data_IF_632271060240
#
_entry.id   IF_632271060240
#
_cell.length_a   1.000
_cell.length_b   1.000
_cell.length_c   1.000
_cell.angle_alpha   90.00
_cell.angle_beta   90.00
_cell.angle_gamma   90.00
#
_symmetry.space_group_name_H-M   'P 1'
#
loop_
_entity.id
_entity.type
_entity.pdbx_description
1 polymer ?
#
# COMPACT_ATOMS: atom_id res chain seq x y z
N UNK A 1 -13.81 39.29 -21.75
CA UNK A 1 -13.17 37.75 -21.98
C UNK A 1 -15.11 36.58 -21.92
N UNK A 2 -16.06 37.67 -21.77
CA UNK A 2 -17.11 36.53 -21.63
C UNK A 2 -17.84 37.43 -22.30
N UNK A 3 -17.83 38.41 -23.05
CA UNK A 3 -18.81 39.15 -24.05
C UNK A 3 -18.51 38.45 -25.70
N UNK A 4 -17.59 37.77 -25.96
CA UNK A 4 -17.78 36.75 -26.97
C UNK A 4 -18.32 35.79 -27.60
N UNK A 5 -18.99 34.81 -26.19
CA UNK A 5 -18.76 33.60 -25.86
C UNK A 5 -20.49 33.46 -25.33
N UNK A 6 -21.19 33.94 -26.01
CA UNK A 6 -22.96 34.53 -25.76
C UNK A 6 -23.68 33.06 -25.91
N UNK A 7 -23.32 32.58 -26.72
CA UNK A 7 -24.16 31.61 -27.52
C UNK A 7 -23.75 30.01 -27.26
N UNK A 8 -22.50 29.91 -27.20
CA UNK A 8 -21.99 28.46 -26.49
C UNK A 8 -20.97 28.60 -26.05
N UNK A 9 -20.37 27.43 -24.91
CA UNK A 9 -19.04 27.68 -23.97
C UNK A 9 -17.90 27.44 -25.19
N UNK A 10 -16.29 28.27 -24.77
CA UNK A 10 -15.57 28.13 -25.82
C UNK A 10 -14.65 27.21 -25.56
N UNK A 11 -14.25 26.18 -26.73
CA UNK A 11 -13.14 25.49 -26.93
C UNK A 11 -12.26 25.61 -26.30
N UNK A 12 -11.53 25.23 -26.23
CA UNK A 12 -9.62 25.16 -25.50
C UNK A 12 -8.69 25.82 -26.82
N UNK A 13 -8.98 25.86 -28.18
CA UNK A 13 -8.90 25.88 -29.50
C UNK A 13 -9.55 27.70 -29.46
N UNK A 14 -10.42 27.58 -28.94
CA UNK A 14 -11.50 29.34 -29.19
C UNK A 14 -10.84 30.21 -28.18
N UNK A 15 -10.14 29.49 -26.81
CA UNK A 15 -9.82 30.27 -25.83
C UNK A 15 -8.42 30.68 -26.45
N UNK A 16 -7.47 29.30 -27.01
CA UNK A 16 -6.12 29.77 -27.73
C UNK A 16 -6.46 31.00 -28.62
N UNK A 17 -6.85 31.05 -29.98
CA UNK A 17 -7.28 32.11 -30.97
C UNK A 17 -7.65 33.21 -30.08
N UNK A 18 -7.99 33.57 -29.09
CA UNK A 18 -8.54 34.55 -28.69
C UNK A 18 -7.44 35.03 -27.79
N UNK A 19 -6.72 34.63 -27.16
CA UNK A 19 -5.75 34.62 -26.08
C UNK A 19 -4.35 35.22 -26.97
N UNK A 20 -4.13 34.98 -28.37
CA UNK A 20 -3.68 34.89 -29.04
C UNK A 20 -3.18 35.31 -30.27
N UNK A 21 -5.00 36.46 -30.06
CA UNK A 21 -4.92 37.27 -31.32
C UNK A 21 -4.69 39.23 -30.71
N UNK A 22 -4.13 39.80 -31.55
CA UNK A 22 -4.07 41.56 -31.44
C UNK A 22 -5.24 41.83 -31.18
N UNK A 23 -5.69 42.32 -29.67
CA UNK A 23 -6.80 42.90 -29.18
C UNK A 23 -6.70 44.52 -30.08
N UNK A 24 -5.73 44.82 -30.83
CA UNK A 24 -6.34 45.77 -31.45
C UNK A 24 -6.47 45.66 -33.12
N UNK A 25 -6.24 44.90 -33.52
CA UNK A 25 -6.36 44.45 -34.84
C UNK A 25 -7.47 42.90 -35.56
N UNK A 26 -7.24 41.86 -34.47
CA UNK A 26 -7.73 40.49 -34.46
C UNK A 26 -7.31 39.56 -34.95
N UNK A 27 -5.93 40.09 -35.37
CA UNK A 27 -5.30 39.26 -36.26
C UNK A 27 -3.81 38.61 -34.90
N UNK A 28 -3.54 36.98 -35.49
CA UNK A 28 -2.66 36.47 -35.04
C UNK A 28 -1.46 36.37 -35.71
N UNK A 29 -0.25 36.09 -34.77
CA UNK A 29 0.96 35.89 -36.07
C UNK A 29 0.89 34.78 -36.58
N UNK A 30 1.62 34.49 -37.71
CA UNK A 30 2.32 33.27 -38.48
C UNK A 30 2.63 32.16 -37.49
N UNK A 31 3.36 32.14 -36.43
CA UNK A 31 3.64 30.89 -35.46
C UNK A 31 2.63 30.81 -35.30
N UNK A 32 1.19 31.64 -34.65
CA UNK A 32 0.38 31.14 -34.01
C UNK A 32 -0.98 30.53 -35.04
N UNK A 33 -0.97 31.31 -35.98
CA UNK A 33 -1.63 30.36 -37.73
C UNK A 33 -1.02 29.24 -37.50
N UNK A 34 0.22 28.91 -37.26
CA UNK A 34 0.41 27.24 -38.19
C UNK A 34 0.24 26.79 -36.76
N UNK A 35 0.11 26.80 -35.43
CA UNK A 35 -0.11 26.07 -34.35
C UNK A 35 -1.43 25.36 -34.45
N UNK A 36 -2.70 26.30 -34.55
CA UNK A 36 -3.80 26.24 -35.24
C UNK A 36 -4.08 25.38 -36.27
N UNK A 37 -3.13 25.75 -37.53
CA UNK A 37 -3.37 24.42 -38.21
C UNK A 37 -3.15 23.39 -37.65
N UNK A 38 -1.82 23.22 -37.04
CA UNK A 38 -1.17 21.57 -36.87
C UNK A 38 -2.18 20.83 -35.50
N UNK A 39 -3.19 22.15 -34.76
CA UNK A 39 -3.92 21.31 -34.03
C UNK A 39 -5.21 20.80 -34.91
N UNK A 40 -5.23 21.16 -36.06
CA UNK A 40 -6.99 21.19 -36.55
C UNK A 40 -6.84 20.02 -37.00
N UNK A 41 -5.17 19.99 -37.99
CA UNK A 41 -4.79 18.50 -39.11
C UNK A 41 -4.73 17.08 -37.19
N UNK A 42 -4.29 17.45 -36.24
CA UNK A 42 -4.09 16.25 -35.28
C UNK A 42 -5.60 15.93 -34.95
N UNK A 43 -6.85 17.24 -35.09
CA UNK A 43 -8.13 16.74 -34.80
C UNK A 43 -8.70 16.07 -35.93
N UNK A 44 -8.45 16.11 -37.58
CA UNK A 44 -8.20 15.17 -38.61
C UNK A 44 -7.96 14.26 -38.75
N UNK A 45 -7.19 13.79 -38.11
CA UNK A 45 -6.41 12.26 -38.08
C UNK A 45 -7.59 11.38 -37.51
N UNK A 46 -7.67 9.89 -38.72
CA UNK A 46 -8.37 9.64 -38.38
C UNK A 46 -8.38 8.40 -37.10
N UNK A 47 -9.03 8.08 -36.68
CA UNK A 47 -8.90 7.79 -35.20
C UNK A 47 -8.76 5.69 -35.16
N UNK A 48 -7.65 5.16 -35.13
CA UNK A 48 -7.59 3.52 -34.91
C UNK A 48 -9.06 3.24 -34.01
N UNK A 49 -9.54 2.22 -34.56
CA UNK A 49 -10.58 1.16 -33.78
C UNK A 49 -9.94 0.92 -32.52
N UNK A 50 -10.73 1.33 -31.36
CA UNK A 50 -10.88 1.45 -30.31
C UNK A 50 -10.01 2.72 -29.36
N UNK A 51 -9.48 4.11 -30.06
CA UNK A 51 -9.22 4.94 -29.41
C UNK A 51 -10.18 6.33 -29.52
N UNK A 52 -9.92 7.00 -28.80
CA UNK A 52 -11.07 8.49 -28.03
C UNK A 52 -10.15 9.19 -29.24
N UNK A 53 -11.37 9.97 -30.03
CA UNK A 53 -11.00 11.09 -30.85
C UNK A 53 -10.01 11.94 -30.34
N UNK A 54 -9.22 13.00 -30.89
CA UNK A 54 -8.64 14.07 -30.66
C UNK A 54 -9.42 15.24 -29.83
N UNK A 55 -9.01 15.38 -28.65
CA UNK A 55 -10.00 16.29 -28.51
C UNK A 55 -9.27 17.44 -28.70
N UNK A 56 -10.14 19.14 -28.61
CA UNK A 56 -9.33 20.33 -28.33
C UNK A 56 -8.11 20.56 -27.38
N UNK A 57 -8.89 20.50 -26.32
CA UNK A 57 -7.61 20.16 -25.25
C UNK A 57 -6.50 19.64 -25.15
N UNK A 58 -7.00 18.43 -25.58
CA UNK A 58 -4.95 17.63 -26.18
C UNK A 58 -4.40 18.20 -27.52
N UNK A 59 -5.27 18.51 -28.47
CA UNK A 59 -4.59 18.93 -29.56
C UNK A 59 -3.62 20.33 -29.10
N UNK A 60 -4.16 20.83 -28.36
CA UNK A 60 -3.84 21.97 -27.57
C UNK A 60 -2.16 21.93 -26.73
N UNK A 61 -2.39 20.91 -26.11
CA UNK A 61 -1.59 20.54 -25.11
C UNK A 61 -0.10 19.89 -25.86
N UNK A 62 -0.76 19.42 -27.07
CA UNK A 62 0.39 18.63 -27.55
C UNK A 62 1.47 19.59 -28.52
N UNK A 63 0.90 20.17 -29.01
CA UNK A 63 1.07 21.80 -30.00
C UNK A 63 1.55 22.77 -29.07
N UNK A 64 1.50 23.00 -27.58
CA UNK A 64 2.09 23.51 -26.82
C UNK A 64 3.44 23.37 -26.44
N UNK A 65 2.94 21.71 -26.01
CA UNK A 65 4.53 20.49 -25.80
C UNK A 65 5.50 20.39 -26.87
N UNK A 66 5.68 20.59 -28.67
CA UNK A 66 6.02 20.43 -29.47
C UNK A 66 6.82 21.67 -30.08
N UNK A 67 6.22 22.48 -29.36
CA UNK A 67 6.57 24.12 -29.37
C UNK A 67 7.70 24.54 -28.46
N UNK A 68 8.51 25.59 -28.72
CA UNK A 68 9.48 26.14 -28.59
C UNK A 68 8.81 27.51 -27.40
N UNK A 69 7.51 27.38 -27.35
CA UNK A 69 6.54 28.37 -26.80
C UNK A 69 6.92 28.41 -25.25
N UNK A 70 7.21 27.27 -24.71
CA UNK A 70 7.21 26.89 -23.24
C UNK A 70 8.76 27.66 -23.07
N UNK A 71 9.70 27.64 -23.47
CA UNK A 71 11.05 27.73 -23.53
C UNK A 71 11.12 29.09 -23.58
N UNK A 72 10.41 29.99 -24.39
CA UNK A 72 10.33 31.51 -24.94
C UNK A 72 9.67 32.18 -23.43
N UNK A 73 8.44 31.48 -23.09
CA UNK A 73 7.90 31.81 -22.12
C UNK A 73 8.53 31.99 -20.63
N UNK A 74 9.37 31.09 -20.47
CA UNK A 74 10.37 30.34 -19.23
C UNK A 74 9.64 29.76 -18.48
N UNK A 75 8.87 28.87 -18.74
CA UNK A 75 8.06 27.75 -18.50
C UNK A 75 8.34 26.82 -18.50
N UNK A 76 9.43 25.98 -19.59
CA UNK A 76 9.55 24.84 -20.29
C UNK A 76 11.22 24.93 -18.76
N UNK A 77 10.96 24.46 -17.89
CA UNK A 77 11.49 24.46 -16.81
C UNK A 77 12.38 22.87 -17.37
N UNK A 78 13.92 24.15 -17.38
CA UNK A 78 14.93 22.90 -18.24
C UNK A 78 15.69 22.88 -16.63
N UNK A 79 15.58 21.57 -16.21
CA UNK A 79 15.67 20.62 -14.73
C UNK A 79 16.07 21.52 -14.00
N UNK A 80 14.86 22.89 -13.43
CA UNK A 80 15.26 23.32 -12.26
C UNK A 80 14.45 22.31 -11.32
N UNK A 81 15.04 21.16 -10.74
CA UNK A 81 14.43 21.10 -9.61
C UNK A 81 14.10 21.81 -8.54
N UNK A 82 12.38 21.74 -7.95
CA UNK A 82 11.86 22.59 -7.26
C UNK A 82 12.45 22.12 -6.06
N UNK A 83 13.77 22.33 -5.81
CA UNK A 83 14.68 21.92 -4.72
C UNK A 83 14.15 22.32 -3.52
N UNK A 84 12.67 22.70 -2.99
CA UNK A 84 12.03 21.98 -1.55
C UNK A 84 11.17 20.82 -1.57
N UNK A 85 10.93 20.20 -2.80
CA UNK A 85 9.88 19.42 -2.36
C UNK A 85 10.86 18.07 -2.71
N UNK A 86 11.64 17.51 -3.55
CA UNK A 86 12.32 16.70 -3.53
C UNK A 86 13.27 16.25 -2.07
N UNK A 87 14.15 17.64 -1.60
CA UNK A 87 14.05 17.00 -0.06
C UNK A 87 13.62 16.42 1.04
N UNK A 88 12.26 17.05 1.05
CA UNK A 88 11.01 16.57 1.90
C UNK A 88 10.81 15.06 1.22
N UNK A 89 10.56 14.53 -0.43
CA UNK A 89 10.17 13.67 -0.32
C UNK A 89 11.12 12.62 -0.08
N UNK A 90 12.65 12.80 -0.33
CA UNK A 90 13.94 11.86 -0.02
C UNK A 90 13.43 11.85 1.38
N UNK A 91 13.29 12.70 2.32
CA UNK A 91 13.22 12.33 3.61
C UNK A 91 12.18 11.55 4.56
N UNK A 92 10.65 11.67 3.44
CA UNK A 92 9.89 11.07 3.76
C UNK A 92 10.16 9.57 3.32
N UNK A 93 10.50 9.10 2.39
CA UNK A 93 11.25 7.92 1.55
C UNK A 93 12.02 6.95 2.60
N UNK A 94 13.35 7.84 3.25
CA UNK A 94 14.13 7.16 4.47
C UNK A 94 13.15 6.81 5.62
N UNK A 95 12.12 8.15 5.81
CA UNK A 95 11.76 7.21 6.85
C UNK A 95 10.70 6.35 7.07
N UNK A 96 10.13 6.18 6.14
CA UNK A 96 9.00 4.96 5.29
C UNK A 96 10.10 3.72 5.15
N UNK A 97 11.21 4.04 4.96
CA UNK A 97 12.18 2.42 4.60
C UNK A 97 12.86 1.75 6.19
N UNK A 98 12.71 3.27 6.88
CA UNK A 98 13.52 2.86 8.46
C UNK A 98 12.53 2.10 9.08
N UNK A 99 11.21 3.07 9.02
CA UNK A 99 9.85 2.51 9.67
C UNK A 99 9.09 0.69 8.96
N UNK A 100 9.40 0.58 7.93
CA UNK A 100 9.37 -1.29 7.07
C UNK A 100 10.60 -1.61 7.73
N UNK A 101 11.59 -1.50 8.29
CA UNK A 101 12.74 -2.14 8.40
C UNK A 101 12.34 -2.32 9.93
N UNK A 102 11.95 -1.63 10.68
CA UNK A 102 11.35 -1.73 12.19
C UNK A 102 10.05 -2.40 12.27
N UNK A 103 9.39 -2.57 11.75
CA UNK A 103 8.08 -3.19 11.50
C UNK A 103 8.74 -4.90 11.05
N UNK A 104 9.36 -5.11 10.15
CA UNK A 104 9.93 -6.56 9.92
C UNK A 104 10.76 -6.96 10.95
N UNK A 105 11.50 -6.43 11.67
CA UNK A 105 11.90 -6.80 12.80
C UNK A 105 10.85 -7.20 14.25
N UNK A 106 9.62 -6.43 14.32
CA UNK A 106 9.03 -6.32 15.46
C UNK A 106 8.15 -8.25 14.63
N UNK A 107 8.16 -8.11 13.49
CA UNK A 107 6.76 -9.08 13.17
C UNK A 107 7.83 -10.50 13.16
N UNK A 108 9.39 -10.52 13.33
CA UNK A 108 10.30 -11.64 13.67
C UNK A 108 10.51 -11.71 15.04
N UNK A 109 10.03 -11.07 15.75
CA UNK A 109 10.57 -11.03 16.96
C UNK A 109 9.21 -11.72 17.66
N UNK A 110 8.21 -10.93 17.22
CA UNK A 110 6.60 -11.41 17.94
C UNK A 110 6.83 -13.37 17.19
N UNK A 111 6.91 -13.55 16.19
CA UNK A 111 7.01 -14.89 15.51
C UNK A 111 7.75 -15.76 16.33
N UNK A 112 9.12 -15.49 16.88
CA UNK A 112 10.12 -15.80 17.72
C UNK A 112 9.34 -16.22 18.93
N UNK A 113 8.83 -15.39 19.61
CA UNK A 113 7.89 -15.37 21.18
C UNK A 113 6.63 -16.06 20.98
N UNK A 114 6.08 -16.17 19.77
CA UNK A 114 4.95 -17.33 19.64
C UNK A 114 4.97 -18.65 19.73
N UNK A 115 6.47 -18.93 19.30
CA UNK A 115 6.83 -20.19 19.06
C UNK A 115 7.53 -20.35 20.64
N UNK A 116 7.66 -19.57 21.33
CA UNK A 116 8.76 -20.10 22.16
C UNK A 116 7.38 -20.05 23.70
N UNK A 117 6.33 -19.48 23.21
CA UNK A 117 5.01 -19.78 23.99
C UNK A 117 4.22 -21.05 23.57
N UNK A 118 4.25 -21.21 22.33
CA UNK A 118 4.00 -22.86 22.02
C UNK A 118 4.42 -23.69 22.38
N UNK A 119 5.70 -23.50 23.01
CA UNK A 119 7.08 -25.09 23.24
C UNK A 119 6.91 -25.21 24.85
N UNK A 120 6.52 -23.87 25.54
CA UNK A 120 5.97 -23.62 27.08
C UNK A 120 4.74 -24.12 27.44
N UNK A 121 3.83 -23.85 26.39
CA UNK A 121 2.61 -25.12 26.67
C UNK A 121 2.78 -25.99 26.74
N UNK A 122 3.21 -26.70 25.75
CA UNK A 122 3.67 -28.19 25.54
C UNK A 122 4.42 -28.68 26.62
N UNK A 123 5.46 -28.17 27.40
CA UNK A 123 5.46 -28.51 28.46
C UNK A 123 4.63 -28.43 29.51
N UNK A 124 4.55 -27.38 29.60
CA UNK A 124 3.40 -27.64 30.89
C UNK A 124 2.40 -28.70 30.53
N UNK A 125 1.98 -28.61 29.75
CA UNK A 125 0.87 -29.85 29.23
C UNK A 125 1.43 -31.47 29.18
N UNK A 126 2.62 -31.22 28.75
CA UNK A 126 3.47 -32.62 29.21
C UNK A 126 3.94 -33.15 30.51
N UNK A 127 3.83 -32.50 31.51
CA UNK A 127 4.38 -32.17 32.99
C UNK A 127 3.68 -32.54 33.70
N UNK A 128 2.05 -31.45 33.39
CA UNK A 128 0.31 -31.92 33.78
C UNK A 128 0.28 -33.41 33.89
N UNK A 129 0.12 -33.77 32.32
CA UNK A 129 -0.20 -35.63 32.09
C UNK A 129 1.39 -36.62 33.10
N UNK A 130 2.54 -36.05 32.81
CA UNK A 130 3.07 -37.01 34.11
C UNK A 130 2.46 -36.81 35.31
N UNK A 131 2.78 -35.72 35.76
CA UNK A 131 1.93 -35.86 37.28
C UNK A 131 1.05 -36.45 37.73
N UNK A 132 -0.03 -36.31 36.53
CA UNK A 132 -1.74 -36.87 37.06
C UNK A 132 -1.48 -38.71 37.02
N UNK A 133 -0.23 -38.99 35.89
CA UNK A 133 0.16 -40.74 35.86
C UNK A 133 0.49 -40.61 37.24
N UNK A 134 1.72 -40.14 38.01
CA UNK A 134 2.48 -39.83 39.04
C UNK A 134 1.59 -40.11 40.34
N UNK A 135 0.38 -39.36 39.99
CA UNK A 135 -0.16 -39.16 41.11
C UNK A 135 -1.35 -40.15 41.08
N UNK A 136 -1.75 -41.35 40.09
CA UNK A 136 -2.24 -42.45 40.10
C UNK A 136 -1.47 -43.74 40.39
N UNK A 137 0.23 -43.40 40.15
CA UNK A 137 0.51 -44.66 40.46
C UNK A 137 0.65 -44.66 42.33
N UNK A 138 0.92 -43.57 43.08
CA UNK A 138 0.80 -43.38 44.08
C UNK A 138 -0.40 -43.54 45.48
N UNK A 139 -1.32 -43.23 44.39
CA UNK A 139 -2.92 -43.27 44.86
C UNK A 139 -2.88 -45.31 44.91
N UNK A 140 -2.96 -46.33 44.16
CA UNK A 140 -2.77 -47.34 43.69
C UNK A 140 -1.70 -47.95 44.91
N UNK A 141 -1.01 -47.21 44.98
CA UNK A 141 0.63 -47.65 46.38
C UNK A 141 -0.36 -47.66 47.25
N UNK A 142 -0.70 -46.14 48.00
CA UNK A 142 -1.47 -45.80 49.30
C UNK A 142 -2.72 -46.85 49.30
N UNK A 143 -3.03 -47.48 48.70
CA UNK A 143 -4.30 -48.60 48.25
C UNK A 143 -3.52 -49.92 48.93
N UNK A 144 -2.98 -50.25 48.06
CA UNK A 144 -2.04 -51.15 48.47
C UNK A 144 -1.95 -51.36 49.87
N UNK A 145 -1.09 -50.39 49.92
CA UNK A 145 -0.27 -50.20 51.73
C UNK A 145 -1.33 -50.73 52.49
N UNK A 146 -2.23 -49.46 52.32
CA UNK A 146 -3.53 -49.64 53.51
C UNK A 146 -4.05 -50.91 53.70
N UNK A 147 -4.25 -51.95 52.29
CA UNK A 147 -5.19 -53.33 52.61
C UNK A 147 -4.26 -54.17 53.20
N UNK A 148 -2.89 -53.76 53.53
CA UNK A 148 -1.85 -54.57 53.97
C UNK A 148 -2.47 -55.20 55.83
N UNK A 149 -2.50 -54.68 56.59
CA UNK A 149 -2.56 -54.64 58.21
C UNK A 149 -4.24 -55.97 57.88
N UNK A 150 -5.30 -55.44 56.95
CA UNK A 150 -6.42 -56.48 56.92
C UNK A 150 -6.41 -57.54 56.73
N UNK A 151 -5.04 -57.34 55.34
CA UNK A 151 -4.63 -58.88 55.37
C UNK A 151 -3.82 -59.87 56.44
N UNK A 152 -3.31 -59.29 56.74
CA UNK A 152 -2.12 -59.84 57.88
C UNK A 152 -3.25 -60.18 59.19
N UNK A 153 -4.62 -59.72 59.28
CA UNK A 153 -5.17 -59.64 60.36
C UNK A 153 -6.00 -60.95 60.45
N UNK A 154 -6.36 -61.25 59.05
CA UNK A 154 -7.12 -62.59 58.62
C UNK A 154 -6.30 -63.35 58.71
N UNK A 155 -5.30 -63.79 57.99
CA UNK A 155 -4.28 -64.63 58.13
C UNK A 155 -4.18 -64.90 59.85
N UNK A 156 -4.40 -64.24 60.62
CA UNK A 156 -3.64 -64.42 61.82
C UNK A 156 -4.57 -65.33 62.93
N UNK A 157 -6.32 -64.32 62.23
CA UNK A 157 -7.72 -64.57 63.11
C UNK A 157 -7.43 -66.48 62.11
N UNK A 158 -7.14 -66.82 61.40
CA UNK A 158 -7.26 -68.59 60.91
C UNK A 158 -6.57 -69.61 61.48
N UNK A 159 -5.34 -68.77 62.04
CA UNK A 159 -4.62 -69.89 62.91
C UNK A 159 -4.80 -69.86 64.25
N UNK A 160 -5.35 -69.15 64.99
CA UNK A 160 -5.67 -69.25 66.51
C UNK A 160 -6.70 -70.15 66.38
N UNK A 161 -7.99 -70.44 65.44
CA UNK A 161 -9.32 -71.20 65.39
C UNK A 161 -9.08 -72.38 64.82
N UNK A 162 -7.54 -73.20 64.60
CA UNK A 162 -7.28 -74.43 64.23
C UNK A 162 -6.95 -75.48 65.62
#
# INVERSE_FOLDING_TARGET
MRDKFKDAEPTAMDLFREFHSSRKTGSVSETVQKALDDMEAMMEEPVREGEEPMSPGRAVREVVHASTFLEVVDLRSKNKLRVPVCSRLEALMAELERENAESRQVEQIVEQQRREIDALQKQVQEARDSNRTVKAQLEHLRKKSARKPSMIACLMSNLEGG
#
